data_IF_632040619202
#
_entry.id   IF_632040619202
#
_cell.length_a   1.000
_cell.length_b   1.000
_cell.length_c   1.000
_cell.angle_alpha   90.00
_cell.angle_beta   90.00
_cell.angle_gamma   90.00
#
_symmetry.space_group_name_H-M   'P 1'
#
loop_
_entity.id
_entity.type
_entity.pdbx_description
1 polymer ?
#
# COMPACT_ATOMS: atom_id res chain seq x y z
N UNK A 1 -3.31 -10.38 18.55
CA UNK A 1 -3.37 -8.42 18.50
C UNK A 1 -5.16 -8.46 18.93
N UNK A 2 -5.74 -7.54 19.50
CA UNK A 2 -7.31 -7.05 19.16
C UNK A 2 -7.42 -5.57 19.62
N UNK A 3 -7.86 -5.30 18.57
CA UNK A 3 -8.24 -3.65 18.47
C UNK A 3 -9.74 -3.31 18.47
N UNK A 4 -9.90 -2.04 19.53
CA UNK A 4 -10.58 -1.54 19.65
C UNK A 4 -11.06 0.33 19.39
N UNK A 5 -12.01 0.55 19.26
CA UNK A 5 -12.54 1.74 18.53
C UNK A 5 -14.01 1.85 19.17
N UNK A 6 -14.24 3.21 20.29
CA UNK A 6 -15.15 3.80 20.93
C UNK A 6 -16.12 2.60 21.19
N UNK A 7 -15.59 1.27 22.04
CA UNK A 7 -15.96 0.49 22.45
C UNK A 7 -16.97 -0.57 21.53
N UNK A 8 -16.51 -0.48 20.31
CA UNK A 8 -16.76 -1.43 19.68
C UNK A 8 -14.97 -2.39 19.19
N UNK A 9 -15.09 -4.05 19.28
CA UNK A 9 -14.31 -4.50 19.14
C UNK A 9 -14.37 -4.30 17.43
N UNK A 10 -13.12 -4.15 16.64
CA UNK A 10 -12.76 -4.08 15.04
C UNK A 10 -12.10 -5.45 14.75
N UNK A 11 -10.93 -6.02 15.49
CA UNK A 11 -10.79 -7.36 15.71
C UNK A 11 -10.15 -7.92 16.65
N UNK A 12 -10.35 -9.53 16.89
CA UNK A 12 -9.66 -9.48 18.22
C UNK A 12 -8.74 -11.15 17.65
N UNK A 13 -7.78 -11.75 18.88
CA UNK A 13 -7.39 -12.94 18.92
C UNK A 13 -6.49 -13.23 17.27
N UNK A 14 -6.27 -11.77 16.87
CA UNK A 14 -5.27 -11.88 15.85
C UNK A 14 -4.14 -12.18 15.70
N UNK A 15 -3.31 -13.29 15.70
CA UNK A 15 -1.58 -13.81 15.61
C UNK A 15 -1.42 -13.89 14.40
N UNK A 16 -0.11 -13.12 13.90
CA UNK A 16 0.58 -13.70 12.42
C UNK A 16 1.97 -12.98 13.05
N UNK A 17 2.85 -13.75 12.11
CA UNK A 17 4.37 -12.99 11.81
C UNK A 17 4.44 -12.54 10.48
N UNK A 18 4.80 -11.61 9.92
CA UNK A 18 5.15 -11.31 8.98
C UNK A 18 6.69 -11.27 8.84
N UNK A 19 7.36 -11.48 7.52
CA UNK A 19 8.71 -12.06 7.02
C UNK A 19 8.77 -10.98 6.08
N UNK A 20 10.18 -11.00 5.59
CA UNK A 20 10.69 -10.31 4.32
C UNK A 20 10.52 -11.47 2.86
N UNK A 21 10.94 -11.09 1.91
CA UNK A 21 10.51 -12.52 0.68
C UNK A 21 9.23 -12.53 0.81
N UNK A 22 7.96 -11.95 0.89
CA UNK A 22 6.51 -12.49 1.25
C UNK A 22 5.46 -11.35 0.53
N UNK A 23 4.38 -11.60 0.01
CA UNK A 23 3.46 -10.95 0.22
C UNK A 23 2.23 -11.44 0.92
N UNK A 24 1.75 -10.80 1.99
CA UNK A 24 0.52 -10.78 2.80
C UNK A 24 -0.68 -9.88 2.12
N UNK A 25 -2.01 -10.93 1.93
CA UNK A 25 -2.84 -10.61 1.62
C UNK A 25 -4.07 -10.08 2.79
N UNK A 26 -4.51 -8.85 3.45
CA UNK A 26 -5.41 -8.60 4.56
C UNK A 26 -7.02 -8.62 3.87
N UNK A 27 -7.62 -10.01 4.04
CA UNK A 27 -9.10 -10.22 3.48
C UNK A 27 -9.95 -9.76 4.33
N UNK A 28 -11.03 -9.50 4.32
CA UNK A 28 -12.55 -9.49 5.15
C UNK A 28 -13.72 -8.83 4.37
N UNK A 29 -14.42 -8.34 4.80
CA UNK A 29 -15.79 -7.51 4.57
C UNK A 29 -15.19 -5.91 4.50
N UNK A 30 -16.16 -5.13 3.87
CA UNK A 30 -15.78 -3.76 3.78
C UNK A 30 -16.00 -3.38 5.70
N UNK A 31 -16.00 -2.81 6.30
CA UNK A 31 -15.89 -2.29 7.74
C UNK A 31 -15.25 -3.50 8.81
N UNK A 32 -14.27 -4.71 8.32
CA UNK A 32 -13.65 -5.77 9.17
C UNK A 32 -12.56 -5.20 9.69
N UNK A 33 -11.86 -3.71 9.85
CA UNK A 33 -10.75 -2.99 9.93
C UNK A 33 -9.77 -3.56 9.56
N UNK A 34 -9.62 -3.81 8.18
CA UNK A 34 -8.65 -4.13 7.59
C UNK A 34 -6.92 -2.07 6.97
N UNK A 35 -8.19 -1.75 7.01
CA UNK A 35 -7.09 -0.15 7.07
C UNK A 35 -6.86 -0.01 8.32
N UNK A 36 -7.53 -0.08 9.12
CA UNK A 36 -6.84 -0.25 10.91
C UNK A 36 -6.11 -0.72 11.11
N UNK A 37 -5.71 -2.11 10.87
CA UNK A 37 -4.41 -3.23 10.99
C UNK A 37 -3.57 -2.49 10.08
N UNK A 38 -3.94 -2.24 8.66
CA UNK A 38 -2.53 -1.56 8.12
C UNK A 38 -2.18 -0.25 8.68
N UNK A 39 -2.85 0.89 9.34
CA UNK A 39 -2.15 1.96 10.09
C UNK A 39 -1.57 1.54 11.12
N UNK A 40 -1.70 0.43 12.33
CA UNK A 40 -1.42 -0.42 13.08
C UNK A 40 -0.09 -0.85 12.39
N UNK A 41 -0.14 -1.62 12.04
CA UNK A 41 1.21 -2.30 11.11
C UNK A 41 2.45 -0.94 10.34
N UNK A 42 1.95 -0.23 10.00
CA UNK A 42 2.38 0.98 9.45
C UNK A 42 3.07 1.79 10.65
N UNK A 43 2.62 1.74 11.99
CA UNK A 43 2.81 2.34 13.39
C UNK A 43 2.59 3.58 13.12
N UNK A 44 1.00 4.53 12.39
CA UNK A 44 0.94 5.45 12.13
C UNK A 44 -0.45 5.08 13.37
N UNK A 45 -0.89 3.94 13.91
CA UNK A 45 -1.30 3.92 15.23
C UNK A 45 -0.58 2.66 16.07
N UNK A 46 -0.62 3.51 17.04
CA UNK A 46 0.39 2.69 18.08
C UNK A 46 -0.10 1.87 19.33
N UNK A 47 0.49 0.63 19.26
CA UNK A 47 -0.59 -0.24 20.00
C UNK A 47 1.04 -1.15 20.66
N UNK A 48 0.43 -1.19 22.34
CA UNK A 48 1.67 -1.88 22.97
C UNK A 48 2.17 -3.50 22.82
N UNK A 49 0.57 -4.12 22.19
CA UNK A 49 1.20 -5.30 21.74
C UNK A 49 1.72 -6.20 20.34
N UNK A 50 2.16 -4.32 20.00
CA UNK A 50 2.83 -5.47 18.62
C UNK A 50 4.50 -4.75 18.45
N UNK A 51 4.72 -6.02 18.12
CA UNK A 51 6.39 -5.89 18.29
C UNK A 51 7.09 -6.21 17.03
N UNK A 52 8.16 -5.01 16.80
CA UNK A 52 8.88 -4.79 15.97
C UNK A 52 10.07 -4.99 15.93
N UNK A 53 10.99 -5.28 14.76
CA UNK A 53 12.14 -5.40 14.59
C UNK A 53 12.77 -3.92 14.86
N UNK A 54 14.18 -3.64 15.04
CA UNK A 54 14.67 -2.28 15.26
C UNK A 54 14.48 -1.44 13.62
N UNK A 55 14.03 -0.40 14.27
CA UNK A 55 14.28 0.39 12.95
C UNK A 55 13.35 -0.04 11.54
N UNK A 56 11.98 -0.56 11.72
CA UNK A 56 11.37 -0.75 10.78
C UNK A 56 10.91 0.14 10.40
N UNK A 57 10.33 1.57 10.94
CA UNK A 57 9.63 2.63 10.74
C UNK A 57 10.55 2.99 9.64
N UNK A 58 11.71 3.56 9.73
CA UNK A 58 12.59 3.84 8.63
C UNK A 58 12.61 3.35 7.13
N UNK A 59 11.98 1.87 7.12
CA UNK A 59 11.75 1.10 5.98
C UNK A 59 10.73 0.20 5.71
N UNK A 60 9.58 1.60 6.03
CA UNK A 60 7.88 1.31 5.28
C UNK A 60 7.46 2.64 4.27
N UNK A 61 7.18 2.08 3.72
CA UNK A 61 6.50 2.98 2.56
C UNK A 61 4.92 2.51 2.63
N UNK A 62 3.94 3.52 3.07
CA UNK A 62 2.50 3.19 3.90
C UNK A 62 1.94 3.81 2.24
N UNK A 63 0.74 3.53 1.80
CA UNK A 63 -0.05 4.51 1.05
C UNK A 63 -1.57 3.40 1.53
N UNK A 64 -2.15 4.51 2.26
CA UNK A 64 -3.51 4.49 2.60
C UNK A 64 -4.74 5.18 1.62
N UNK A 65 -5.93 5.08 2.15
CA UNK A 65 -6.72 5.30 0.93
C UNK A 65 -6.49 6.71 0.46
N UNK A 66 -5.90 8.11 0.35
CA UNK A 66 -6.17 9.07 0.95
C UNK A 66 -4.24 8.58 -0.40
N UNK A 67 -3.96 9.66 -1.09
CA UNK A 67 -3.06 9.39 -2.52
C UNK A 67 -1.69 10.18 -1.69
N UNK A 68 -2.01 10.95 -0.94
CA UNK A 68 -0.76 12.09 -0.44
C UNK A 68 -0.48 12.68 -1.56
N UNK A 69 -0.30 13.32 -2.00
CA UNK A 69 0.05 14.67 -2.72
C UNK A 69 -0.73 15.78 -3.00
N UNK A 70 -0.08 17.00 -2.93
CA UNK A 70 -0.26 18.12 -3.34
C UNK A 70 -1.04 18.26 -4.50
N UNK A 71 -2.64 18.38 -4.05
CA UNK A 71 -3.72 18.57 -5.92
C UNK A 71 -3.03 20.04 -7.32
N UNK A 72 -2.41 21.17 -6.17
CA UNK A 72 -2.36 22.46 -7.14
C UNK A 72 -1.00 22.32 -7.96
N UNK A 73 0.27 21.13 -7.38
CA UNK A 73 1.15 21.58 -8.59
C UNK A 73 1.42 20.33 -9.45
N UNK A 74 2.18 20.04 -9.93
CA UNK A 74 2.47 18.99 -11.21
C UNK A 74 2.93 17.65 -10.53
N UNK A 75 2.97 16.67 -11.00
CA UNK A 75 3.32 15.68 -10.68
C UNK A 75 4.42 15.37 -10.68
N UNK A 76 5.02 15.63 -11.42
CA UNK A 76 6.67 16.00 -11.23
C UNK A 76 7.25 16.69 -10.20
N UNK A 77 6.57 18.18 -9.49
CA UNK A 77 7.00 18.49 -8.45
C UNK A 77 6.59 18.23 -6.49
N UNK A 78 5.32 17.28 -7.38
CA UNK A 78 4.91 16.64 -5.76
C UNK A 78 6.30 14.90 -5.76
N UNK A 79 6.70 14.61 -6.87
CA UNK A 79 7.68 13.48 -6.38
C UNK A 79 9.56 14.27 -6.07
N UNK A 80 9.51 15.18 -6.55
CA UNK A 80 10.73 16.21 -5.84
C UNK A 80 10.58 16.30 -4.71
N UNK A 81 9.08 17.01 -3.82
CA UNK A 81 8.89 17.30 -2.85
C UNK A 81 8.81 16.52 -1.89
N UNK A 82 8.19 15.13 -2.19
CA UNK A 82 8.80 13.73 -1.48
C UNK A 82 9.90 13.31 -1.37
N UNK A 83 10.66 13.58 -2.01
CA UNK A 83 12.00 13.15 -2.32
C UNK A 83 11.96 11.44 -2.97
N UNK A 84 11.38 11.26 -4.04
CA UNK A 84 10.80 10.09 -4.27
C UNK A 84 11.45 10.48 -5.92
N UNK A 85 12.41 9.49 -6.49
CA UNK A 85 12.87 9.83 -7.47
C UNK A 85 11.77 9.32 -8.71
N UNK A 86 11.70 9.85 -9.77
CA UNK A 86 10.85 9.20 -10.97
C UNK A 86 11.44 8.01 -11.64
N UNK A 87 10.76 6.72 -11.63
CA UNK A 87 11.67 6.15 -12.69
C UNK A 87 10.40 5.91 -13.32
N UNK A 88 11.89 6.55 -15.34
CA UNK A 88 10.73 6.57 -16.34
C UNK A 88 10.19 5.29 -17.10
N UNK A 89 11.00 3.96 -16.62
CA UNK A 89 10.53 2.54 -16.99
C UNK A 89 9.07 2.32 -16.51
N UNK A 90 9.13 2.56 -15.15
CA UNK A 90 7.60 2.36 -14.24
C UNK A 90 6.65 3.14 -14.71
N UNK A 91 7.08 4.50 -15.07
CA UNK A 91 6.27 5.47 -15.60
C UNK A 91 5.88 5.66 -17.03
N UNK A 92 6.41 4.88 -17.50
CA UNK A 92 6.09 4.24 -18.71
C UNK A 92 5.34 3.08 -19.39
N UNK A 93 5.71 2.37 -18.31
CA UNK A 93 4.96 1.17 -18.12
C UNK A 93 3.32 1.42 -17.20
N UNK A 94 3.01 2.31 -16.55
CA UNK A 94 2.01 2.62 -16.19
C UNK A 94 1.07 3.90 -17.03
N UNK A 95 1.82 4.29 -17.99
CA UNK A 95 1.05 5.51 -18.56
C UNK A 95 1.12 6.77 -17.80
N UNK A 96 2.04 7.10 -17.12
CA UNK A 96 2.13 8.42 -16.81
C UNK A 96 3.49 9.35 -17.39
N UNK A 97 3.80 8.67 -18.43
CA UNK A 97 5.20 9.78 -18.93
C UNK A 97 4.35 10.93 -19.39
N UNK A 98 3.67 10.90 -20.45
CA UNK A 98 3.11 12.67 -20.27
C UNK A 98 2.42 13.06 -19.61
N UNK A 99 1.93 12.78 -18.20
CA UNK A 99 1.36 13.19 -16.95
C UNK A 99 2.08 14.17 -16.25
N UNK A 100 3.47 13.86 -15.96
CA UNK A 100 4.58 14.43 -15.14
C UNK A 100 4.32 15.82 -15.14
N UNK A 101 4.33 16.68 -16.43
CA UNK A 101 4.25 18.36 -16.31
C UNK A 101 2.28 18.57 -15.46
N UNK A 102 1.51 17.94 -15.43
CA UNK A 102 -0.05 18.02 -15.87
C UNK A 102 0.02 18.09 -13.40
N UNK A 103 -0.64 18.87 -13.28
CA UNK A 103 -1.00 19.42 -11.79
C UNK A 103 -1.50 17.93 -11.35
N UNK A 104 -1.92 17.83 -10.40
CA UNK A 104 -2.07 16.26 -9.81
C UNK A 104 -3.49 16.24 -10.07
N UNK A 105 -4.60 17.17 -9.46
CA UNK A 105 -5.97 17.16 -9.54
C UNK A 105 -6.77 17.51 -10.83
N UNK A 106 -5.91 17.26 -11.99
CA UNK A 106 -6.10 17.32 -13.09
C UNK A 106 -6.62 15.62 -13.65
N UNK A 107 -5.44 14.87 -12.59
CA UNK A 107 -5.42 13.27 -13.22
C UNK A 107 -6.64 12.65 -12.94
N UNK A 108 -6.69 12.07 -13.55
CA UNK A 108 -8.14 10.62 -13.38
C UNK A 108 -8.07 10.10 -11.57
N UNK A 109 -8.54 9.59 -11.03
CA UNK A 109 -8.79 8.98 -10.08
C UNK A 109 -7.69 7.83 -10.18
N UNK A 110 -7.68 6.43 -11.41
CA UNK A 110 -6.77 5.61 -11.56
C UNK A 110 -5.08 6.14 -11.67
N UNK A 111 -5.61 7.47 -12.60
CA UNK A 111 -3.92 7.66 -12.64
C UNK A 111 -3.31 8.48 -11.47
N UNK A 112 -4.48 8.69 -10.30
CA UNK A 112 -3.88 9.42 -8.89
C UNK A 112 -3.00 8.09 -8.39
N UNK A 113 -4.10 7.03 -8.49
CA UNK A 113 -3.80 5.71 -7.50
C UNK A 113 -2.27 5.42 -8.48
N UNK A 114 -2.39 4.98 -9.92
CA UNK A 114 -0.94 4.89 -10.06
C UNK A 114 0.07 5.53 -9.65
N UNK A 115 0.26 6.71 -9.63
CA UNK A 115 1.17 7.90 -9.27
C UNK A 115 1.41 7.43 -8.02
N UNK A 116 0.43 7.27 -6.76
CA UNK A 116 0.62 7.23 -5.33
C UNK A 116 1.73 5.56 -5.41
N UNK A 117 1.06 4.24 -5.87
CA UNK A 117 2.06 3.66 -6.04
C UNK A 117 3.36 3.42 -6.45
N UNK A 118 3.93 4.30 -7.42
CA UNK A 118 5.35 4.48 -7.84
C UNK A 118 5.61 4.88 -7.02
N UNK A 119 4.90 6.14 -6.21
CA UNK A 119 5.54 6.87 -5.42
C UNK A 119 6.05 5.83 -4.21
N UNK A 120 5.32 5.10 -3.56
CA UNK A 120 5.72 3.77 -2.71
C UNK A 120 7.12 2.74 -3.04
N UNK A 121 7.01 2.44 -4.31
CA UNK A 121 7.40 1.75 -5.40
C UNK A 121 8.74 1.82 -5.58
N UNK A 122 9.22 3.42 -5.66
CA UNK A 122 10.54 3.95 -5.95
C UNK A 122 11.17 4.56 -4.44
N UNK A 123 10.69 4.29 -3.31
CA UNK A 123 10.88 5.13 -2.32
C UNK A 123 12.23 3.91 -1.68
N UNK A 124 12.82 3.64 -2.01
CA UNK A 124 14.14 2.35 -1.75
C UNK A 124 13.95 1.60 0.26
N UNK A 125 12.35 1.56 0.07
CA UNK A 125 11.94 0.81 1.25
C UNK A 125 11.51 -0.40 1.41
N UNK A 126 11.61 -1.54 2.00
CA UNK A 126 11.62 -2.62 1.97
C UNK A 126 10.36 -3.46 2.51
N UNK A 127 9.21 -2.28 2.81
CA UNK A 127 8.07 -3.01 3.66
C UNK A 127 7.04 -2.11 2.99
N UNK A 128 6.49 -2.57 2.39
CA UNK A 128 5.37 -1.83 1.86
C UNK A 128 3.77 -2.38 2.11
N UNK A 129 3.41 -1.45 2.65
CA UNK A 129 1.54 -1.39 3.71
C UNK A 129 0.79 -0.40 2.55
N UNK A 130 0.09 -1.08 1.72
CA UNK A 130 -0.53 -0.73 0.46
C UNK A 130 -2.37 -1.18 0.78
N UNK A 131 -3.01 0.04 1.09
CA UNK A 131 -4.26 -0.03 1.15
C UNK A 131 -5.17 0.25 -0.21
N UNK A 132 -5.91 -0.58 -0.52
CA UNK A 132 -7.06 -1.29 -1.78
C UNK A 132 -5.59 -0.68 -2.85
N UNK A 133 -4.56 -1.18 -3.53
CA UNK A 133 -4.01 -0.59 -4.49
C UNK A 133 -4.32 -0.69 -5.92
N UNK A 134 -5.64 -2.05 -6.05
CA UNK A 134 -5.78 -1.99 -7.44
C UNK A 134 -7.03 -1.08 -7.80
N UNK A 135 -7.49 -0.49 -6.69
CA UNK A 135 -8.38 0.89 -6.99
C UNK A 135 -8.56 1.48 -7.59
N UNK A 136 -9.82 1.31 -8.71
CA UNK A 136 -9.82 2.65 -10.00
C UNK A 136 -8.72 1.67 -11.19
N UNK A 137 -7.86 0.84 -11.07
CA UNK A 137 -6.71 0.61 -11.62
C UNK A 137 -7.56 -0.37 -13.21
N UNK A 138 -7.22 -0.25 -14.64
CA UNK A 138 -7.83 -1.50 -15.35
C UNK A 138 -6.84 -2.44 -14.99
N UNK A 139 -7.32 -3.56 -16.09
CA UNK A 139 -6.93 -4.78 -16.15
C UNK A 139 -5.31 -5.44 -16.32
N UNK A 140 -4.56 -3.88 -17.00
CA UNK A 140 -3.47 -3.75 -17.33
C UNK A 140 -2.56 -3.76 -16.81
N UNK A 141 -3.01 -2.50 -16.12
CA UNK A 141 -1.97 -2.10 -14.81
C UNK A 141 -2.49 -2.98 -13.72
N UNK A 142 -3.08 -3.66 -13.49
CA UNK A 142 -3.49 -4.64 -12.36
C UNK A 142 -2.71 -5.72 -12.78
N UNK A 143 -2.46 -6.19 -13.88
CA UNK A 143 -1.08 -7.47 -13.66
C UNK A 143 0.37 -6.70 -13.95
N UNK A 144 0.12 -5.73 -14.70
CA UNK A 144 1.59 -5.15 -14.26
C UNK A 144 2.10 -4.76 -13.03
N UNK A 145 1.26 -4.69 -11.93
CA UNK A 145 1.37 -4.15 -10.09
C UNK A 145 1.47 -5.63 -9.66
N UNK A 146 1.03 -6.71 -10.25
CA UNK A 146 1.04 -7.75 -9.32
C UNK A 146 2.53 -8.34 -10.01
N UNK A 147 2.99 -8.09 -10.89
CA UNK A 147 4.14 -8.37 -11.63
C UNK A 147 5.42 -7.60 -10.90
N UNK A 148 5.21 -6.66 -10.63
CA UNK A 148 5.90 -5.52 -9.85
C UNK A 148 5.92 -5.81 -8.28
N UNK A 149 5.06 -6.05 -7.83
CA UNK A 149 5.33 -7.33 -6.09
C UNK A 149 5.93 -8.22 -6.16
N UNK A 150 5.58 -9.48 -7.34
CA UNK A 150 6.59 -10.79 -7.30
C UNK A 150 8.26 -10.12 -7.85
N UNK A 151 8.62 -9.20 -8.32
CA UNK A 151 10.16 -8.65 -8.83
C UNK A 151 10.10 -8.41 -7.65
N UNK A 152 9.87 -7.54 -6.99
CA UNK A 152 10.03 -6.66 -5.43
C UNK A 152 10.42 -7.72 -4.64
N UNK A 153 9.28 -8.26 -4.12
CA UNK A 153 9.65 -9.38 -3.03
C UNK A 153 10.60 -10.50 -3.42
N UNK A 154 11.20 -11.20 -4.52
CA UNK A 154 12.08 -11.82 -5.23
C UNK A 154 13.31 -11.20 -4.56
N UNK A 155 13.29 -9.53 -4.43
CA UNK A 155 14.57 -9.09 -3.78
C UNK A 155 14.81 -8.42 -2.49
N UNK A 156 13.81 -9.10 -1.85
CA UNK A 156 13.55 -8.80 -0.24
C UNK A 156 12.57 -8.12 0.26
N UNK A 157 11.49 -7.84 -0.38
CA UNK A 157 10.84 -6.30 -0.26
C UNK A 157 9.42 -7.58 0.65
N UNK A 158 9.09 -6.52 1.46
CA UNK A 158 7.63 -7.65 2.43
C UNK A 158 6.51 -6.58 1.84
N UNK A 159 5.87 -7.26 0.79
CA UNK A 159 4.35 -6.15 0.29
C UNK A 159 3.49 -6.90 1.15
N UNK A 160 2.12 -6.04 2.14
CA UNK A 160 1.35 -5.95 2.83
C UNK A 160 -0.06 -5.21 1.72
N UNK A 161 -1.34 -5.76 1.87
CA UNK A 161 -2.24 -5.09 1.11
C UNK A 161 -3.43 -5.48 1.70
N UNK A 162 -4.22 -4.48 1.72
CA UNK A 162 -5.49 -4.65 2.36
C UNK A 162 -6.39 -4.33 1.09
N UNK A 163 -6.88 -5.89 0.58
CA UNK A 163 -7.94 -6.08 -0.63
C UNK A 163 -9.07 -6.85 -0.77
N UNK A 164 -10.01 -6.75 -1.26
CA UNK A 164 -11.27 -7.46 -1.35
C UNK A 164 -11.69 -7.65 -3.10
N UNK A 165 -11.22 -7.45 -4.22
CA UNK A 165 -11.33 -7.82 -5.37
C UNK A 165 -10.32 -8.56 -6.01
N UNK A 166 -9.02 -8.18 -6.02
CA UNK A 166 -7.85 -9.24 -6.78
C UNK A 166 -7.18 -9.75 -5.70
N UNK A 167 -6.84 -10.90 -6.54
CA UNK A 167 -5.69 -12.27 -5.86
C UNK A 167 -4.73 -12.17 -6.39
N UNK A 168 -3.75 -12.19 -5.20
CA UNK A 168 -2.44 -12.68 -6.05
C UNK A 168 -2.24 -14.30 -5.30
N UNK A 169 -1.78 -15.28 -6.24
CA UNK A 169 -1.65 -16.10 -6.48
C UNK A 169 -0.73 -16.79 -5.81
N UNK A 170 0.62 -16.28 -5.33
CA UNK A 170 1.53 -16.59 -4.43
C UNK A 170 1.80 -15.69 -2.90
N UNK A 171 0.59 -15.30 -2.43
CA UNK A 171 0.20 -14.90 -1.39
C UNK A 171 -0.09 -15.54 0.02
N UNK A 172 0.30 -15.26 1.12
CA UNK A 172 -0.53 -15.82 2.67
C UNK A 172 -1.81 -14.35 2.83
N UNK A 173 -2.89 -15.12 3.17
CA UNK A 173 -4.14 -14.70 2.96
C UNK A 173 -4.27 -14.85 4.24
N UNK A 174 -4.63 -13.52 5.00
CA UNK A 174 -4.91 -13.01 6.74
C UNK A 174 -6.22 -12.95 6.52
N UNK A 175 -7.17 -13.32 6.87
CA UNK A 175 -8.78 -12.95 7.30
C UNK A 175 -8.77 -12.45 8.60
N UNK A 176 -9.63 -11.14 8.48
CA UNK A 176 -10.33 -11.03 9.52
C UNK A 176 -11.78 -10.49 9.45
N UNK A 177 -12.20 -11.56 10.46
CA UNK A 177 -13.53 -11.98 11.02
C UNK A 177 -14.47 -10.37 11.27
N UNK A 178 -15.58 -10.15 10.90
CA UNK A 178 -16.31 -9.57 11.39
C UNK A 178 -16.62 -9.95 12.83
N UNK A 179 -16.44 -9.13 14.04
CA UNK A 179 -17.05 -9.28 15.10
C UNK A 179 -18.42 -8.81 15.19
N UNK A 180 -19.10 -9.37 15.36
CA UNK A 180 -20.97 -9.20 15.82
C UNK A 180 -20.40 -8.62 16.87
#
# INVERSE_FOLDING_TARGET
LSYEIDSRIIFSNLDFEISSHSIYEIRGDNGSGKSSLLKILSRLNKMDNVYYDENIESNIAYLGHKNGFVEEISLRDNFNILGAPINHALFKKFGLSKLKNHKFFNLSFGEKRKAALMRAITSNKTIWILDEPFAGLDKESISNLKKVFLEHVKKGVCVIIANHQEEIDESVKIYLEQND
#
